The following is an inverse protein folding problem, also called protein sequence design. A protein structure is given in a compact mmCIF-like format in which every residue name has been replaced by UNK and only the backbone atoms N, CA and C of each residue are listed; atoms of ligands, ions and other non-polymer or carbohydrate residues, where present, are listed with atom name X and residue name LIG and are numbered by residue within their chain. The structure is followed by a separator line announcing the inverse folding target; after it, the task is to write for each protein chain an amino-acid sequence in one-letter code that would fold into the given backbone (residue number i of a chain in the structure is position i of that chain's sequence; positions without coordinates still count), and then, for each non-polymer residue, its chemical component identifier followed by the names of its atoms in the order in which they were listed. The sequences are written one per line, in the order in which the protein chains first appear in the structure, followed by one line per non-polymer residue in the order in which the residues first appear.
data_IF_119313749642
#
_entry.id   IF_119313749642
#
_cell.length_a   1.000
_cell.length_b   1.000
_cell.length_c   1.000
_cell.angle_alpha   90.00
_cell.angle_beta   90.00
_cell.angle_gamma   90.00
#
_symmetry.space_group_name_H-M   'P 1'
#
loop_
_entity.id
_entity.type
_entity.pdbx_description
1 polymer ?
#
# COMPACT_ATOMS: atom_id res chain seq x y z
N UNK A 1 11.52 -8.02 22.55
CA UNK A 1 12.28 -7.56 21.43
C UNK A 1 12.02 -6.98 20.28
N UNK A 2 10.69 -6.47 20.41
CA UNK A 2 9.68 -6.04 19.71
C UNK A 2 10.48 -4.39 19.61
N UNK A 3 10.64 -3.66 20.85
CA UNK A 3 10.98 -2.21 21.02
C UNK A 3 12.60 -2.36 20.15
N UNK A 4 13.51 -3.32 19.92
CA UNK A 4 14.76 -3.25 19.90
C UNK A 4 14.58 -3.77 17.83
N UNK A 5 13.64 -4.38 17.45
CA UNK A 5 13.97 -4.85 16.30
C UNK A 5 13.21 -3.82 14.99
N UNK A 6 11.62 -3.46 15.99
CA UNK A 6 10.95 -2.60 15.25
C UNK A 6 10.95 -2.52 13.66
N UNK A 7 10.35 -4.32 13.66
CA UNK A 7 10.19 -4.17 12.20
C UNK A 7 8.47 -3.56 11.88
N UNK A 8 9.23 -3.75 10.19
CA UNK A 8 8.14 -2.56 9.67
C UNK A 8 7.80 -3.70 8.34
N UNK A 9 6.97 -3.19 7.81
CA UNK A 9 6.27 -3.88 6.36
C UNK A 9 6.48 -2.62 5.16
N UNK A 10 7.09 -3.31 4.51
CA UNK A 10 7.38 -2.66 3.10
C UNK A 10 6.09 -2.96 1.87
N UNK A 11 5.53 -1.66 1.81
CA UNK A 11 3.64 -2.06 1.04
C UNK A 11 4.10 -2.48 -0.19
N UNK A 12 5.31 -1.51 -1.01
CA UNK A 12 5.48 -1.79 -1.91
C UNK A 12 5.92 -3.26 -2.59
N UNK A 13 6.76 -3.91 -1.84
CA UNK A 13 6.71 -5.56 -2.26
C UNK A 13 5.51 -6.46 -1.80
N UNK A 14 5.03 -5.89 -0.81
CA UNK A 14 4.36 -6.59 -0.05
C UNK A 14 2.44 -6.86 -0.50
N UNK A 15 2.04 -5.96 -0.99
CA UNK A 15 0.73 -5.61 -1.80
C UNK A 15 0.63 -5.17 -3.18
N UNK A 16 1.92 -4.14 -3.53
CA UNK A 16 2.32 -4.18 -5.12
C UNK A 16 2.67 -5.43 -6.21
N UNK A 17 3.68 -5.68 -5.38
CA UNK A 17 4.49 -6.94 -6.29
C UNK A 17 3.81 -7.70 -6.13
N UNK A 18 4.17 -8.32 -7.66
CA UNK A 18 3.34 -8.84 -8.69
C UNK A 18 4.38 -10.16 -8.71
N UNK A 19 5.64 -10.14 -8.78
CA UNK A 19 6.42 -10.96 -8.86
C UNK A 19 7.12 -11.40 -10.15
N UNK A 20 6.67 -10.24 -11.33
CA UNK A 20 7.47 -10.29 -12.44
C UNK A 20 8.64 -9.85 -12.51
N UNK A 21 9.50 -9.85 -13.41
CA UNK A 21 10.90 -9.69 -13.71
C UNK A 21 11.45 -9.41 -14.64
N UNK A 22 12.32 -8.82 -15.03
CA UNK A 22 12.68 -8.60 -16.79
C UNK A 22 12.88 -9.87 -17.67
N UNK A 23 12.72 -10.75 -17.34
CA UNK A 23 12.93 -12.10 -18.15
C UNK A 23 11.37 -12.70 -18.33
N UNK A 24 9.94 -12.43 -16.86
CA UNK A 24 9.37 -12.71 -17.15
C UNK A 24 8.25 -12.26 -16.83
N UNK A 25 7.03 -12.42 -17.02
CA UNK A 25 5.85 -11.88 -16.66
C UNK A 25 5.20 -12.51 -15.27
N UNK A 26 4.36 -11.28 -14.70
CA UNK A 26 3.34 -11.15 -13.67
C UNK A 26 2.98 -12.74 -13.01
N UNK A 27 3.52 -13.15 -11.66
CA UNK A 27 2.59 -14.12 -11.39
C UNK A 27 1.44 -14.50 -10.15
N UNK A 28 1.63 -13.51 -9.48
CA UNK A 28 0.74 -13.16 -8.44
C UNK A 28 -0.30 -12.30 -9.24
N UNK A 29 -1.73 -12.97 -8.72
CA UNK A 29 -3.08 -12.01 -8.98
C UNK A 29 -3.62 -11.48 -7.46
N UNK A 30 -3.50 -10.94 -7.28
CA UNK A 30 -4.06 -10.12 -6.11
C UNK A 30 -5.55 -9.66 -5.89
N UNK A 31 -6.53 -10.69 -5.37
CA UNK A 31 -7.94 -10.22 -5.46
C UNK A 31 -8.56 -8.71 -4.63
N UNK A 32 -6.89 -7.77 -4.14
CA UNK A 32 -7.73 -6.12 -4.16
C UNK A 32 -7.08 -5.57 -5.76
N UNK A 33 -6.58 -5.73 -6.23
CA UNK A 33 -6.67 -5.38 -7.62
C UNK A 33 -7.26 -5.58 -8.98
N UNK A 34 -7.81 -4.96 -9.12
CA UNK A 34 -9.01 -4.95 -10.53
C UNK A 34 -8.58 -3.97 -11.67
N UNK A 35 -6.79 -4.13 -12.03
CA UNK A 35 -6.32 -3.33 -13.11
C UNK A 35 -6.84 -1.69 -13.27
N UNK A 36 -7.11 -1.32 -12.46
CA UNK A 36 -7.64 0.11 -12.74
C UNK A 36 -6.23 0.68 -12.04
N UNK A 37 -6.39 1.76 -11.93
CA UNK A 37 -5.36 3.05 -11.36
C UNK A 37 -6.19 4.02 -10.33
N UNK A 38 -6.89 3.33 -9.85
CA UNK A 38 -8.43 3.70 -9.28
C UNK A 38 -8.47 3.58 -8.00
N UNK A 39 -9.12 4.98 -6.72
CA UNK A 39 -9.20 5.52 -5.50
C UNK A 39 -10.08 4.15 -5.06
N UNK A 40 -10.74 3.06 -5.41
CA UNK A 40 -11.26 2.03 -4.66
C UNK A 40 -10.69 1.20 -4.48
N UNK A 41 -9.26 1.08 -5.34
CA UNK A 41 -8.65 -0.04 -5.25
C UNK A 41 -7.49 0.33 -4.27
N UNK A 42 -7.37 1.02 -3.96
CA UNK A 42 -6.15 1.66 -3.77
C UNK A 42 -6.58 1.78 -1.96
N UNK A 43 -8.16 1.89 -1.54
CA UNK A 43 -8.41 1.93 -0.30
C UNK A 43 -8.94 0.06 -0.23
N UNK A 44 -8.82 -0.91 -1.06
CA UNK A 44 -9.14 -1.90 -0.70
C UNK A 44 -7.73 -2.47 -0.31
N UNK A 45 -6.47 -2.61 -1.15
CA UNK A 45 -5.14 -2.53 -0.78
C UNK A 45 -5.13 -1.97 0.35
N UNK A 46 -5.10 -1.20 1.17
CA UNK A 46 -4.84 -0.65 2.51
C UNK A 46 -5.86 -1.53 3.53
N UNK A 47 -6.99 -1.66 3.14
CA UNK A 47 -7.48 -3.00 3.97
C UNK A 47 -6.70 -4.00 4.13
N UNK A 48 -6.36 -4.60 2.71
CA UNK A 48 -5.36 -5.88 3.02
C UNK A 48 -4.28 -5.54 4.08
N UNK A 49 -3.55 -4.52 3.63
CA UNK A 49 -2.16 -4.00 4.76
C UNK A 49 -2.46 -3.88 6.29
N UNK A 50 -3.89 -3.53 6.72
CA UNK A 50 -3.79 -3.30 8.22
C UNK A 50 -4.40 -4.56 8.59
N UNK A 51 -4.92 -5.43 7.84
CA UNK A 51 -5.00 -6.66 8.21
C UNK A 51 -4.58 -7.78 8.45
N UNK A 52 -3.56 -7.10 7.52
CA UNK A 52 -1.62 -8.25 7.51
C UNK A 52 -1.57 -7.78 8.48
N UNK A 53 -1.21 -6.79 9.02
CA UNK A 53 -0.14 -6.06 9.85
C UNK A 53 -0.87 -6.22 11.62
N UNK A 54 -2.29 -6.43 11.64
CA UNK A 54 -2.74 -7.02 13.15
C UNK A 54 -2.29 -8.40 12.99
N UNK A 55 -2.60 -9.19 12.09
CA UNK A 55 -2.19 -10.24 12.18
C UNK A 55 -1.09 -10.93 12.55
N UNK A 56 -0.16 -10.01 11.74
CA UNK A 56 1.33 -10.13 11.96
C UNK A 56 2.00 -9.35 13.44
N UNK A 57 0.82 -8.82 13.90
CA UNK A 57 1.57 -7.97 15.17
C UNK A 57 2.62 -6.93 15.25
N UNK A 58 2.50 -6.59 13.99
CA UNK A 58 4.05 -5.64 13.41
C UNK A 58 2.55 -4.06 13.39
N UNK A 59 3.37 -3.17 14.08
CA UNK A 59 3.46 -1.87 13.95
C UNK A 59 3.41 -0.60 13.75
N UNK A 60 5.06 -0.86 12.16
CA UNK A 60 4.96 0.04 11.50
C UNK A 60 5.22 -0.34 9.94
N UNK A 61 5.11 0.04 9.57
CA UNK A 61 5.02 0.42 7.70
C UNK A 61 5.63 1.25 7.19
N UNK A 62 6.44 1.03 5.69
CA UNK A 62 6.79 2.10 4.77
C UNK A 62 6.33 1.81 3.67
N UNK A 63 6.24 3.01 3.45
CA UNK A 63 5.71 3.50 1.62
C UNK A 63 5.84 4.18 0.88
N UNK A 64 5.60 4.20 -0.45
CA UNK A 64 5.94 5.07 -1.25
C UNK A 64 4.99 6.12 -1.94
N UNK A 65 4.44 7.22 -2.19
CA UNK A 65 3.74 8.14 -1.94
C UNK A 65 2.53 7.37 -3.36
N UNK A 66 3.25 7.12 -4.67
CA UNK A 66 2.40 6.21 -5.35
C UNK A 66 2.51 4.93 -5.35
N UNK A 67 2.61 3.82 -3.90
CA UNK A 67 2.07 2.82 -3.51
C UNK A 67 0.82 2.82 -2.78
N UNK A 68 0.15 4.02 -2.53
CA UNK A 68 -0.97 3.97 -1.48
C UNK A 68 -1.92 4.91 -2.19
N UNK A 69 -1.49 5.96 -2.98
CA UNK A 69 -2.44 6.86 -3.81
C UNK A 69 -2.38 6.94 -5.27
N UNK A 70 -3.69 6.78 -6.61
CA UNK A 70 -3.37 6.71 -8.01
C UNK A 70 -2.88 8.43 -8.06
N UNK A 71 -2.20 8.00 -9.67
CA UNK A 71 -1.49 9.30 -9.91
C UNK A 71 -2.79 10.32 -10.18
N UNK A 72 -2.49 11.33 -9.98
CA UNK A 72 -3.13 13.13 -10.45
C UNK A 72 -2.76 13.34 -12.07
N UNK A 73 -3.62 14.46 -12.62
CA UNK A 73 -2.97 14.25 -13.44
C UNK A 73 -2.17 15.47 -13.84
N UNK A 74 -2.34 16.44 -12.44
CA UNK A 74 -0.97 17.50 -12.19
C UNK A 74 -0.57 17.15 -10.75
N UNK A 75 0.21 17.74 -10.43
CA UNK A 75 1.23 17.47 -9.08
C UNK A 75 0.38 18.68 -8.30
N UNK A 76 -0.57 19.30 -8.39
CA UNK A 76 -1.80 19.86 -7.38
C UNK A 76 -2.61 18.74 -7.15
N UNK A 77 -3.09 18.33 -7.69
CA UNK A 77 -3.72 17.42 -7.85
C UNK A 77 -3.90 15.79 -6.92
N UNK A 78 -2.38 15.48 -6.90
CA UNK A 78 -1.54 14.40 -6.31
C UNK A 78 -1.78 14.66 -4.55
N UNK A 79 -1.01 15.88 -3.99
CA UNK A 79 -0.92 15.57 -2.80
C UNK A 79 -2.21 15.83 -1.74
N UNK A 80 -3.11 16.58 -2.50
CA UNK A 80 -4.53 16.32 -1.93
C UNK A 80 -4.89 14.84 -1.25
N UNK A 81 -4.97 14.07 -2.04
CA UNK A 81 -4.64 12.84 -1.42
C UNK A 81 -4.28 12.44 -0.31
N UNK A 82 -2.85 12.59 -0.01
CA UNK A 82 -2.04 11.92 0.46
C UNK A 82 -2.27 12.81 2.30
N UNK A 83 -2.79 13.72 2.29
CA UNK A 83 -3.77 14.47 3.46
C UNK A 83 -4.79 14.11 4.09
N UNK A 84 -5.61 13.95 3.58
CA UNK A 84 -6.96 13.00 3.92
C UNK A 84 -6.81 11.46 3.99
N UNK A 85 -5.94 10.61 3.39
CA UNK A 85 -5.67 9.65 3.72
C UNK A 85 -5.09 9.37 5.35
N UNK A 86 -3.87 9.79 5.30
CA UNK A 86 -3.25 9.55 6.51
C UNK A 86 -3.82 10.53 7.75
N UNK A 87 -4.86 11.40 7.64
CA UNK A 87 -5.97 11.56 8.69
C UNK A 87 -6.79 10.50 9.44
N UNK A 88 -6.86 9.63 8.01
CA UNK A 88 -8.52 8.51 8.21
C UNK A 88 -7.80 7.46 8.52
N UNK A 89 -6.32 7.27 8.21
CA UNK A 89 -5.41 5.62 8.73
C UNK A 89 -4.91 6.17 10.23
N UNK A 90 -4.79 7.19 10.94
CA UNK A 90 -4.10 7.61 12.04
C UNK A 90 -4.65 7.04 13.08
N UNK A 91 -6.40 6.97 12.82
CA UNK A 91 -7.60 7.19 13.86
C UNK A 91 -8.56 5.46 13.91
N UNK A 92 -7.46 4.84 13.02
CA UNK A 92 -8.13 3.29 12.78
C UNK A 92 -7.68 2.40 13.45
#
# INVERSE_FOLDING_TARGET
MKDWMRFSVAFWHTFHGTGGDVFGAPTKIWPWEDGRNSLDMAKRRMRAHFEFMEKLGVDRWCFHDRDIAPDGKTLIVCPSFMLLFLRSCVNA
#
